data_IF_951688910645
#
_entry.id   IF_951688910645
#
_cell.length_a   1.000
_cell.length_b   1.000
_cell.length_c   1.000
_cell.angle_alpha   90.00
_cell.angle_beta   90.00
_cell.angle_gamma   90.00
#
_symmetry.space_group_name_H-M   'P 1'
#
loop_
_entity.id
_entity.type
_entity.pdbx_description
1 polymer ?
#
# COMPACT_ATOMS: atom_id res chain seq x y z
N UNK A 1 18.67 -7.73 -6.23
CA UNK A 1 18.17 -6.71 -5.91
C UNK A 1 17.34 -7.24 -4.51
N UNK A 2 16.81 -6.73 -4.04
CA UNK A 2 15.92 -7.44 -2.70
C UNK A 2 14.44 -7.57 -3.67
N UNK A 3 14.01 -8.05 -2.87
CA UNK A 3 12.19 -8.11 -3.29
C UNK A 3 11.22 -6.87 -2.78
N UNK A 4 10.61 -6.30 -4.03
CA UNK A 4 10.61 -5.35 -3.50
C UNK A 4 9.17 -4.95 -2.39
N UNK A 5 8.74 -4.70 -2.03
CA UNK A 5 7.45 -4.79 -1.00
C UNK A 5 6.14 -5.29 -1.63
N UNK A 6 5.79 -5.49 -3.01
CA UNK A 6 4.48 -6.20 -3.74
C UNK A 6 5.31 -7.78 -3.43
N UNK A 7 6.16 -7.62 -3.66
CA UNK A 7 6.78 -9.21 -3.89
C UNK A 7 6.24 -9.81 -2.79
N UNK A 8 7.35 -9.20 -1.31
CA UNK A 8 7.47 -9.44 -0.25
C UNK A 8 6.01 -9.81 0.46
N UNK A 9 5.28 -9.15 0.05
CA UNK A 9 3.61 -9.16 0.72
C UNK A 9 3.00 -10.38 -0.31
N UNK A 10 3.13 -10.69 -1.68
CA UNK A 10 2.91 -11.75 -2.52
C UNK A 10 3.83 -13.11 -1.92
N UNK A 11 4.66 -13.33 -1.69
CA UNK A 11 5.38 -14.15 -1.15
C UNK A 11 4.73 -14.49 0.21
N UNK A 12 4.34 -13.95 1.16
CA UNK A 12 3.89 -13.49 2.61
C UNK A 12 2.46 -14.52 2.04
N UNK A 13 1.45 -13.89 1.85
CA UNK A 13 -0.04 -14.36 0.75
C UNK A 13 0.57 -15.96 0.45
N UNK A 14 1.49 -16.11 -0.16
CA UNK A 14 1.47 -17.66 -1.05
C UNK A 14 1.77 -18.68 0.58
N UNK A 15 2.71 -18.21 1.25
CA UNK A 15 3.38 -19.07 2.00
C UNK A 15 1.81 -19.41 3.36
N UNK A 16 1.20 -18.13 3.64
CA UNK A 16 0.06 -18.27 4.44
C UNK A 16 -0.52 -19.78 4.85
N UNK A 17 -1.34 -20.30 4.03
CA UNK A 17 -1.43 -21.93 3.61
C UNK A 17 -1.09 -22.48 4.22
N UNK A 18 0.02 -22.78 3.81
CA UNK A 18 1.17 -23.74 4.47
C UNK A 18 1.80 -23.41 5.95
N UNK A 19 1.65 -21.99 6.41
CA UNK A 19 1.82 -21.57 7.70
C UNK A 19 0.81 -21.43 9.12
N UNK A 20 -0.37 -21.42 8.37
CA UNK A 20 -1.33 -21.30 9.36
C UNK A 20 -2.59 -22.16 9.03
N UNK A 21 -2.55 -23.12 8.39
CA UNK A 21 -3.29 -23.71 7.53
C UNK A 21 -4.69 -23.45 6.88
N UNK A 22 -4.85 -22.13 6.70
CA UNK A 22 -6.06 -21.50 5.89
C UNK A 22 -5.73 -20.72 4.87
N UNK A 23 -6.22 -20.18 3.81
CA UNK A 23 -6.29 -19.21 2.91
C UNK A 23 -6.37 -17.80 3.37
N UNK A 24 -5.68 -16.63 3.11
CA UNK A 24 -6.21 -15.00 3.07
C UNK A 24 -7.96 -14.84 3.51
N UNK A 25 -8.37 -15.57 2.22
CA UNK A 25 -9.76 -15.18 2.01
C UNK A 25 -10.71 -15.66 3.28
N UNK A 26 -10.51 -16.67 3.93
CA UNK A 26 -10.97 -17.61 4.88
C UNK A 26 -10.49 -16.99 6.16
N UNK A 27 -9.24 -16.49 6.20
CA UNK A 27 -8.89 -15.65 7.19
C UNK A 27 -9.63 -14.40 7.67
N UNK A 28 -9.90 -13.67 6.09
CA UNK A 28 -10.60 -12.43 6.36
C UNK A 28 -12.15 -12.68 6.78
N UNK A 29 -12.83 -13.46 6.25
CA UNK A 29 -13.92 -14.10 6.64
C UNK A 29 -14.52 -14.52 7.85
N UNK A 30 -13.25 -15.33 8.53
CA UNK A 30 -13.07 -15.28 10.20
C UNK A 30 -13.08 -13.61 11.25
N UNK A 31 -12.35 -12.78 10.27
CA UNK A 31 -12.38 -11.72 11.08
C UNK A 31 -13.02 -11.06 10.99
N UNK A 32 -14.34 -10.79 9.65
CA UNK A 32 -15.29 -10.69 9.94
C UNK A 32 -16.46 -11.00 10.45
N UNK A 33 -16.37 -12.14 10.86
CA UNK A 33 -17.64 -12.50 11.40
C UNK A 33 -17.42 -12.68 12.91
N UNK A 34 -16.02 -12.88 13.41
CA UNK A 34 -15.82 -12.92 14.76
C UNK A 34 -14.52 -12.18 15.72
N UNK A 35 -14.08 -11.33 14.37
CA UNK A 35 -13.07 -10.44 15.30
C UNK A 35 -13.34 -9.15 15.40
N UNK A 36 -12.28 -8.74 16.10
CA UNK A 36 -12.82 -7.43 16.74
C UNK A 36 -12.64 -6.36 15.85
N UNK A 37 -13.66 -5.07 16.12
CA UNK A 37 -13.82 -3.74 14.99
C UNK A 37 -12.25 -3.52 14.59
N UNK A 38 -11.64 -3.07 15.83
CA UNK A 38 -10.64 -2.47 15.28
C UNK A 38 -8.91 -3.20 14.53
N UNK A 39 -8.21 -2.26 14.24
CA UNK A 39 -6.71 -2.70 13.48
C UNK A 39 -6.16 -3.77 13.79
N UNK A 40 -5.60 -2.62 15.43
CA UNK A 40 -4.81 -3.52 16.49
C UNK A 40 -4.93 -4.23 16.98
N UNK A 41 -6.25 -4.27 17.69
CA UNK A 41 -7.13 -5.40 18.35
C UNK A 41 -7.64 -6.88 17.33
N UNK A 42 -7.25 -6.56 15.89
CA UNK A 42 -7.35 -7.98 15.31
C UNK A 42 -6.60 -8.43 14.94
N UNK A 43 -5.19 -7.78 15.10
CA UNK A 43 -3.56 -8.17 15.15
C UNK A 43 -3.46 -9.04 16.29
N UNK A 44 -3.71 -8.24 17.15
CA UNK A 44 -3.30 -8.67 18.88
C UNK A 44 -4.45 -10.16 18.90
N UNK A 45 -5.52 -9.89 18.57
CA UNK A 45 -6.45 -11.39 18.45
C UNK A 45 -6.28 -11.98 17.61
N UNK A 46 -5.80 -12.51 16.52
CA UNK A 46 -5.04 -13.54 15.71
C UNK A 46 -3.63 -14.34 16.30
N UNK A 47 -3.05 -13.51 16.87
CA UNK A 47 -1.67 -13.66 17.71
C UNK A 47 -2.19 -14.43 18.93
N UNK A 48 -3.16 -14.29 19.65
CA UNK A 48 -3.54 -14.59 20.65
C UNK A 48 -4.42 -15.63 21.03
N UNK A 49 -5.52 -15.87 20.13
CA UNK A 49 -6.44 -16.59 19.86
C UNK A 49 -6.17 -17.99 18.64
N UNK A 50 -5.44 -17.72 17.29
CA UNK A 50 -5.21 -18.60 16.97
C UNK A 50 -3.45 -18.40 16.38
N UNK A 51 -2.40 -18.12 17.27
CA UNK A 51 -1.19 -18.02 17.57
C UNK A 51 -0.86 -17.63 16.13
N UNK A 52 -0.94 -17.00 14.94
CA UNK A 52 -0.32 -16.19 14.20
C UNK A 52 0.52 -15.49 14.90
N UNK A 53 1.26 -15.94 13.64
CA UNK A 53 3.14 -15.24 14.01
C UNK A 53 2.50 -13.44 13.11
N UNK A 54 2.78 -12.52 14.21
CA UNK A 54 3.07 -11.26 14.01
C UNK A 54 3.19 -11.08 12.13
N UNK A 55 3.72 -11.68 11.38
CA UNK A 55 3.67 -11.12 10.10
C UNK A 55 2.23 -11.70 9.38
N UNK A 56 1.94 -12.70 9.74
CA UNK A 56 0.75 -13.01 8.60
C UNK A 56 -0.41 -12.79 9.46
N UNK A 57 -0.27 -12.51 10.72
CA UNK A 57 -1.49 -11.54 11.60
C UNK A 57 -1.63 -10.69 10.52
N UNK A 58 -0.45 -9.44 10.31
CA UNK A 58 -0.80 -8.02 9.65
C UNK A 58 -1.25 -8.30 8.14
N UNK A 59 -0.64 -9.35 7.70
CA UNK A 59 -0.76 -10.22 6.19
C UNK A 59 -2.12 -10.10 5.94
N UNK A 60 -3.09 -10.88 6.89
CA UNK A 60 -4.57 -10.77 7.05
C UNK A 60 -4.89 -9.61 7.17
N UNK A 61 -4.63 -8.92 8.13
CA UNK A 61 -5.49 -7.89 8.57
C UNK A 61 -5.37 -6.68 7.87
N UNK A 62 -4.35 -7.08 6.96
CA UNK A 62 -4.24 -6.09 5.59
C UNK A 62 -5.10 -6.44 4.11
N UNK A 63 -5.19 -7.57 4.06
CA UNK A 63 -6.12 -8.35 3.17
C UNK A 63 -7.83 -7.81 3.71
N UNK A 64 -8.19 -7.28 4.77
CA UNK A 64 -9.37 -6.96 5.24
C UNK A 64 -9.99 -6.07 4.74
N UNK A 65 -8.89 -5.16 4.57
CA UNK A 65 -8.75 -3.43 4.28
C UNK A 65 -8.96 -4.13 2.69
N UNK A 66 -7.41 -4.90 1.53
CA UNK A 66 -7.98 -4.62 0.07
C UNK A 66 -9.19 -5.13 -0.20
N UNK A 67 -10.15 -6.22 0.44
CA UNK A 67 -10.99 -7.08 0.33
C UNK A 67 -11.96 -6.40 0.69
N UNK A 68 -12.25 -4.69 1.43
CA UNK A 68 -13.13 -3.90 1.36
C UNK A 68 -12.98 -2.60 0.71
N UNK A 69 -13.54 -3.03 -0.61
CA UNK A 69 -13.75 -1.72 -1.69
C UNK A 69 -12.43 -1.15 -2.15
N UNK A 70 -11.06 -1.22 -1.45
CA UNK A 70 -10.16 -0.54 -1.50
C UNK A 70 -9.10 -0.99 -3.01
N UNK A 71 -9.36 -0.33 -3.64
CA UNK A 71 -8.38 0.20 -4.67
C UNK A 71 -6.95 0.55 -4.76
N UNK A 72 -5.93 -0.03 -4.68
CA UNK A 72 -4.61 0.50 -4.19
C UNK A 72 -4.46 2.23 -5.55
N UNK A 73 -4.67 3.44 -4.86
CA UNK A 73 -4.47 4.87 -6.16
C UNK A 73 -3.58 4.32 -6.53
N UNK A 74 -4.28 4.52 -8.00
CA UNK A 74 -3.59 5.41 -8.97
C UNK A 74 -2.05 5.94 -8.75
N UNK A 75 -0.99 6.26 -9.06
CA UNK A 75 0.03 7.01 -9.36
C UNK A 75 -0.91 8.82 -9.49
N UNK A 76 -1.43 8.61 -10.55
CA UNK A 76 -2.88 9.60 -11.22
C UNK A 76 -3.68 9.67 -9.99
N UNK A 77 -4.22 9.30 -9.25
CA UNK A 77 -5.44 9.44 -8.27
C UNK A 77 -4.65 10.03 -6.68
N UNK A 78 -3.37 9.80 -6.84
CA UNK A 78 -2.87 10.46 -5.24
C UNK A 78 -2.25 11.87 -5.68
N UNK A 79 -1.90 12.13 -7.05
CA UNK A 79 -1.83 13.45 -7.44
C UNK A 79 -3.00 14.19 -7.47
N UNK A 80 -4.41 13.23 -8.41
CA UNK A 80 -5.54 14.04 -8.34
C UNK A 80 -6.28 14.70 -6.27
N UNK A 81 -6.22 13.74 -5.91
CA UNK A 81 -6.33 13.46 -4.34
C UNK A 81 -5.74 14.85 -4.03
N UNK A 82 -4.27 15.27 -3.88
CA UNK A 82 -3.53 16.00 -3.56
C UNK A 82 -3.96 17.58 -3.83
N UNK A 83 -4.44 17.69 -4.93
CA UNK A 83 -4.91 19.11 -5.31
C UNK A 83 -6.16 18.81 -5.35
N UNK A 84 -7.05 18.20 -4.93
CA UNK A 84 -8.63 18.22 -5.35
C UNK A 84 -9.16 19.91 -4.14
N UNK A 85 -10.08 20.15 -4.20
CA UNK A 85 -10.76 21.01 -3.96
C UNK A 85 -9.98 22.21 -3.71
N UNK A 86 -9.93 23.46 -2.70
CA UNK A 86 -9.02 24.82 -2.64
C UNK A 86 -7.76 24.59 -3.67
N UNK A 87 -6.99 22.94 -3.52
CA UNK A 87 -5.91 23.36 -4.17
C UNK A 87 -5.80 23.21 -5.82
N UNK A 88 -6.83 22.91 -6.12
CA UNK A 88 -7.08 22.55 -7.66
C UNK A 88 -6.42 23.75 -8.57
N UNK A 89 -6.45 24.93 -8.43
CA UNK A 89 -5.66 25.61 -8.94
C UNK A 89 -3.95 25.43 -9.04
N UNK A 90 -3.10 25.06 -8.01
CA UNK A 90 -2.10 24.06 -8.07
C UNK A 90 -2.00 23.13 -9.10
N UNK A 91 -2.95 22.49 -9.71
CA UNK A 91 -2.77 21.15 -10.42
C UNK A 91 -1.79 21.59 -11.84
N UNK A 92 -2.28 22.45 -12.36
CA UNK A 92 -1.45 22.89 -13.58
C UNK A 92 -0.08 23.15 -13.43
N UNK A 93 0.30 24.15 -12.03
CA UNK A 93 1.58 23.97 -11.69
C UNK A 93 2.35 23.28 -11.66
N UNK A 94 1.99 21.77 -11.10
CA UNK A 94 2.54 20.95 -10.87
C UNK A 94 3.09 19.94 -11.84
N UNK A 95 2.09 20.27 -12.66
CA UNK A 95 2.45 19.51 -14.32
C UNK A 95 3.30 19.61 -15.01
N UNK A 96 3.00 21.15 -14.87
CA UNK A 96 4.07 22.12 -15.44
C UNK A 96 5.71 21.64 -14.84
N UNK A 97 5.68 22.10 -13.60
CA UNK A 97 7.06 21.41 -13.25
C UNK A 97 7.50 20.12 -13.34
N UNK A 98 6.29 19.34 -13.34
CA UNK A 98 7.05 17.72 -13.46
C UNK A 98 7.15 17.82 -15.26
N UNK A 99 6.50 17.99 -15.71
CA UNK A 99 7.07 17.90 -17.68
C UNK A 99 8.59 18.92 -17.60
N UNK A 100 8.80 20.13 -16.95
CA UNK A 100 9.88 20.89 -16.82
C UNK A 100 11.33 19.58 -16.71
N UNK A 101 10.46 19.17 -15.19
CA UNK A 101 11.92 18.12 -14.70
C UNK A 101 12.19 16.82 -15.71
N UNK A 102 11.19 16.74 -16.31
CA UNK A 102 11.04 15.77 -17.02
C UNK A 102 12.24 15.90 -18.86
N UNK A 103 11.72 16.83 -19.02
CA UNK A 103 12.39 17.51 -20.15
C UNK A 103 13.92 18.12 -19.76
N UNK A 104 13.89 18.34 -18.91
CA UNK A 104 15.63 19.06 -18.25
C UNK A 104 16.75 18.19 -17.83
N UNK A 105 15.78 17.36 -16.63
CA UNK A 105 16.70 17.20 -16.35
C UNK A 105 16.75 15.34 -16.58
N UNK A 106 17.74 14.69 -17.07
CA UNK A 106 17.99 13.86 -17.52
C UNK A 106 18.03 12.86 -16.12
N UNK A 107 17.47 11.78 -16.84
CA UNK A 107 17.26 10.53 -15.31
C UNK A 107 16.46 10.88 -14.19
N UNK A 108 15.64 11.77 -14.50
CA UNK A 108 14.49 11.96 -13.38
C UNK A 108 13.74 10.93 -13.77
N UNK A 109 13.16 10.54 -12.41
CA UNK A 109 12.45 9.40 -11.86
C UNK A 109 10.71 10.01 -11.11
N UNK A 110 9.42 10.27 -11.49
CA UNK A 110 8.72 10.48 -10.79
C UNK A 110 8.05 9.92 -9.85
N UNK A 111 7.61 10.06 -8.22
CA UNK A 111 7.15 8.87 -7.54
C UNK A 111 5.74 9.24 -6.56
N UNK A 112 4.84 9.63 -7.06
CA UNK A 112 3.63 10.30 -6.64
C UNK A 112 3.54 9.02 -5.57
N UNK A 113 3.73 9.82 -4.19
CA UNK A 113 3.21 9.38 -2.96
C UNK A 113 1.99 10.01 -2.57
N UNK A 114 1.23 9.61 -1.31
CA UNK A 114 0.15 10.15 -0.71
C UNK A 114 -0.09 11.97 -0.42
N UNK A 115 0.97 12.23 0.31
CA UNK A 115 1.14 13.33 0.81
C UNK A 115 1.88 14.71 -0.16
N UNK A 116 2.67 14.36 -1.36
CA UNK A 116 4.17 14.47 -1.46
C UNK A 116 4.55 13.97 -3.12
N UNK A 117 4.80 14.34 -4.12
CA UNK A 117 5.42 14.09 -5.22
C UNK A 117 7.01 14.17 -5.20
N UNK A 118 7.55 12.56 -5.08
CA UNK A 118 8.75 13.10 -5.57
C UNK A 118 9.65 12.65 -6.48
N UNK A 119 10.53 13.78 -7.12
CA UNK A 119 11.31 13.60 -8.03
C UNK A 119 12.74 13.06 -7.85
N UNK A 120 12.77 11.63 -8.28
CA UNK A 120 14.33 11.22 -8.19
C UNK A 120 15.46 11.60 -9.26
N UNK A 121 16.77 11.78 -9.20
CA UNK A 121 17.59 11.95 -10.16
C UNK A 121 18.96 10.95 -9.70
N UNK A 122 19.07 10.38 -11.01
CA UNK A 122 20.10 9.26 -10.73
C UNK A 122 21.42 10.27 -10.31
N UNK A 123 22.02 9.55 -9.66
CA UNK A 123 23.02 9.92 -8.51
C UNK A 123 24.32 10.28 -9.90
N UNK A 124 24.74 11.10 -10.34
CA UNK A 124 26.28 11.49 -11.09
C UNK A 124 27.32 10.72 -10.59
N UNK A 125 27.97 9.60 -10.56
CA UNK A 125 29.03 9.36 -10.34
C UNK A 125 30.58 9.82 -10.95
#
# INVERSE_FOLDING_TARGET
MGLTPDEQRAAIIRNLPAKTGHDLVWWVDLLKRKGPAGKRERTAWLQEKHSLGQLYARAVVAGTEKTEGFVEPTPEELVDAQYAGAKAAFRPVHDRLVEWALAELPGTRVNPCQTYVALFRQRQT
#
